data_IF_710965754462
#
_entry.id   IF_710965754462
#
_cell.length_a   1.000
_cell.length_b   1.000
_cell.length_c   1.000
_cell.angle_alpha   90.00
_cell.angle_beta   90.00
_cell.angle_gamma   90.00
#
_symmetry.space_group_name_H-M   'P 1'
#
loop_
_entity.id
_entity.type
_entity.pdbx_description
1 polymer ?
#
# COMPACT_ATOMS: atom_id res chain seq x y z
N UNK A 1 -2.28 -22.75 -2.25
CA UNK A 1 -1.53 -22.18 -3.01
C UNK A 1 -1.86 -20.92 -4.62
N UNK A 2 -2.64 -21.36 -5.27
CA UNK A 2 -2.60 -20.56 -6.87
C UNK A 2 -3.71 -19.10 -6.10
N UNK A 3 -4.36 -19.63 -4.91
CA UNK A 3 -5.51 -18.64 -4.36
C UNK A 3 -4.64 -17.82 -4.06
N UNK A 4 -3.72 -18.10 -3.32
CA UNK A 4 -3.11 -16.92 -2.24
C UNK A 4 -1.86 -16.60 -3.31
N UNK A 5 -1.39 -16.73 -4.38
CA UNK A 5 -1.20 -15.99 -5.36
C UNK A 5 -2.02 -15.05 -6.30
N UNK A 6 -2.87 -15.32 -6.94
CA UNK A 6 -4.22 -14.22 -6.59
C UNK A 6 -4.26 -13.66 -5.65
N UNK A 7 -4.51 -13.37 -4.76
CA UNK A 7 -4.64 -12.16 -3.88
C UNK A 7 -3.50 -11.74 -3.39
N UNK A 8 -1.88 -12.16 -3.64
CA UNK A 8 -1.08 -11.59 -3.42
C UNK A 8 -0.92 -10.38 -5.06
N UNK A 9 -1.22 -11.15 -5.94
CA UNK A 9 -1.31 -10.27 -6.84
C UNK A 9 -2.36 -8.97 -6.90
N UNK A 10 -3.61 -9.39 -6.81
CA UNK A 10 -4.44 -8.38 -6.23
C UNK A 10 -4.12 -7.32 -5.66
N UNK A 11 -3.59 -7.85 -4.35
CA UNK A 11 -3.15 -6.93 -3.66
C UNK A 11 -1.53 -5.75 -4.20
N UNK A 12 -0.74 -6.57 -4.78
CA UNK A 12 0.32 -5.94 -5.45
C UNK A 12 -0.31 -4.75 -6.68
N UNK A 13 -0.89 -5.14 -7.36
CA UNK A 13 -1.62 -4.40 -8.39
C UNK A 13 -1.98 -3.30 -7.44
N UNK A 14 -3.37 -3.29 -6.65
CA UNK A 14 -3.89 -2.22 -5.65
C UNK A 14 -2.68 -1.14 -5.19
N UNK A 15 -1.89 -1.82 -4.25
CA UNK A 15 -0.50 -0.90 -3.54
C UNK A 15 0.12 -0.45 -4.86
N UNK A 16 0.19 -0.40 -5.91
CA UNK A 16 1.08 0.20 -7.22
C UNK A 16 0.40 1.20 -8.25
N UNK A 17 -1.58 0.97 -7.93
CA UNK A 17 -1.84 1.80 -8.56
C UNK A 17 -2.25 2.96 -7.30
N UNK A 18 -2.84 2.55 -5.93
CA UNK A 18 -2.33 3.38 -4.69
C UNK A 18 -1.39 4.45 -5.11
N UNK A 19 0.23 4.06 -5.61
CA UNK A 19 1.06 4.74 -5.90
C UNK A 19 1.38 5.80 -6.63
N UNK A 20 0.80 5.01 -8.02
CA UNK A 20 0.53 5.41 -9.20
C UNK A 20 -0.38 7.07 -9.08
N UNK A 21 -1.51 6.78 -7.98
CA UNK A 21 -2.52 7.93 -7.93
C UNK A 21 -1.50 8.92 -6.82
N UNK A 22 -1.28 8.38 -5.63
CA UNK A 22 -0.69 9.11 -4.51
C UNK A 22 0.34 10.06 -4.69
N UNK A 23 1.51 9.72 -5.40
CA UNK A 23 2.83 9.98 -5.97
C UNK A 23 3.23 10.39 -7.21
N UNK A 24 2.66 9.91 -7.93
CA UNK A 24 2.81 10.18 -9.28
C UNK A 24 1.76 11.46 -9.96
N UNK A 25 0.86 11.44 -8.94
CA UNK A 25 -0.65 12.13 -8.91
C UNK A 25 -0.79 11.89 -10.36
N UNK A 26 -1.06 10.92 -10.84
CA UNK A 26 -1.34 10.12 -12.58
C UNK A 26 -2.57 10.24 -11.94
N UNK A 27 -4.01 10.78 -12.70
CA UNK A 27 -5.52 11.07 -12.87
C UNK A 27 -6.10 10.00 -12.67
N UNK A 28 -5.83 8.45 -12.46
CA UNK A 28 -6.65 7.57 -12.04
C UNK A 28 -7.86 7.77 -13.01
N UNK A 29 -8.73 7.19 -13.90
CA UNK A 29 -10.24 7.40 -14.29
C UNK A 29 -11.12 6.87 -13.06
N UNK A 30 -12.19 7.32 -12.84
CA UNK A 30 -13.35 7.60 -11.07
C UNK A 30 -13.55 6.12 -11.19
N UNK A 31 -13.68 5.37 -12.75
CA UNK A 31 -14.11 3.90 -12.92
C UNK A 31 -13.64 3.19 -12.18
N UNK A 32 -11.76 3.19 -12.88
CA UNK A 32 -10.84 2.38 -12.33
C UNK A 32 -10.92 2.30 -10.65
N UNK A 33 -11.02 3.37 -9.91
CA UNK A 33 -11.24 4.02 -8.85
C UNK A 33 -12.76 2.88 -7.86
N UNK A 34 -13.97 3.06 -8.78
CA UNK A 34 -15.03 2.67 -8.41
C UNK A 34 -14.77 0.99 -8.35
N UNK A 35 -14.14 0.24 -9.41
CA UNK A 35 -14.14 -0.97 -9.68
C UNK A 35 -13.05 -1.87 -8.63
N UNK A 36 -12.31 -1.03 -8.10
CA UNK A 36 -10.98 -1.31 -7.39
C UNK A 36 -11.82 -1.38 -5.99
N UNK A 37 -12.64 -0.21 -5.45
CA UNK A 37 -13.53 -0.56 -4.20
C UNK A 37 -14.81 -1.47 -3.99
N UNK A 38 -15.17 -1.70 -5.07
CA UNK A 38 -16.00 -2.97 -5.39
C UNK A 38 -15.36 -3.92 -5.16
N UNK A 39 -14.23 -4.50 -5.60
CA UNK A 39 -13.72 -5.42 -5.70
C UNK A 39 -13.35 -5.86 -4.36
N UNK A 40 -12.58 -5.09 -3.79
CA UNK A 40 -12.07 -4.73 -2.27
C UNK A 40 -13.24 -5.56 -1.01
N UNK A 41 -14.52 -4.63 -1.56
CA UNK A 41 -15.88 -4.88 -0.87
C UNK A 41 -16.28 -6.12 -0.98
N UNK A 42 -16.12 -6.70 -2.01
CA UNK A 42 -16.73 -8.14 -3.10
C UNK A 42 -15.47 -8.78 -2.09
N UNK A 43 -14.51 -8.99 -2.10
CA UNK A 43 -13.17 -10.02 -1.58
C UNK A 43 -13.24 -10.04 -0.21
N UNK A 44 -13.85 -8.67 0.54
CA UNK A 44 -13.83 -8.69 2.63
C UNK A 44 -15.47 -9.30 2.66
N UNK A 45 -16.27 -9.32 1.72
CA UNK A 45 -17.43 -9.98 1.86
C UNK A 45 -17.16 -11.65 1.78
N UNK A 46 -16.74 -11.90 0.57
CA UNK A 46 -16.34 -13.10 0.45
C UNK A 46 -15.65 -14.04 1.29
N UNK A 47 -14.63 -12.93 2.09
CA UNK A 47 -13.93 -13.71 3.08
C UNK A 47 -13.88 -13.68 4.39
N UNK A 48 -15.28 -12.47 5.04
CA UNK A 48 -15.70 -12.88 5.84
C UNK A 48 -17.09 -13.69 5.90
N UNK A 49 -17.76 -13.72 4.80
CA UNK A 49 -19.26 -14.12 4.77
C UNK A 49 -19.25 -15.98 5.32
N UNK A 50 -17.89 -16.23 5.73
CA UNK A 50 -18.50 -17.85 6.40
C UNK A 50 -18.58 -18.68 4.93
N UNK A 51 -18.14 -18.63 4.15
CA UNK A 51 -17.51 -19.58 3.40
C UNK A 51 -16.58 -20.25 3.78
N UNK A 52 -16.57 -21.04 4.53
CA UNK A 52 -15.29 -21.96 4.38
C UNK A 52 -15.01 -22.70 3.53
N UNK A 53 -14.57 -21.73 1.97
CA UNK A 53 -14.03 -22.33 0.63
C UNK A 53 -12.23 -22.65 1.58
N UNK A 54 -12.36 -23.71 1.39
CA UNK A 54 -11.22 -24.46 1.96
C UNK A 54 -9.98 -24.14 1.46
N UNK A 55 -9.90 -23.27 0.11
CA UNK A 55 -8.45 -22.78 -0.42
C UNK A 55 -8.52 -21.28 -0.44
N UNK A 56 -9.07 -20.53 0.74
CA UNK A 56 -8.79 -19.32 0.70
C UNK A 56 -7.78 -19.10 1.60
N UNK A 57 -7.20 -17.99 1.66
CA UNK A 57 -6.39 -17.52 2.04
C UNK A 57 -6.69 -16.99 3.83
N UNK A 58 -5.71 -17.54 4.91
CA UNK A 58 -5.76 -17.54 5.77
C UNK A 58 -6.26 -15.98 6.41
N UNK A 59 -6.79 -15.60 7.49
CA UNK A 59 -7.69 -14.40 7.88
C UNK A 59 -7.10 -13.53 8.31
N UNK A 60 -5.55 -13.62 9.34
CA UNK A 60 -4.84 -12.91 9.57
C UNK A 60 -3.88 -12.61 7.91
N UNK A 61 -2.96 -13.55 7.54
CA UNK A 61 -2.64 -13.04 6.21
C UNK A 61 -3.19 -11.72 5.16
N UNK A 62 -4.66 -12.01 5.39
CA UNK A 62 -5.53 -11.39 4.35
C UNK A 62 -5.74 -9.98 4.79
N UNK A 63 -6.16 -10.24 6.22
CA UNK A 63 -6.03 -9.08 6.88
C UNK A 63 -4.67 -7.88 6.85
N UNK A 64 -3.67 -8.54 7.06
CA UNK A 64 -2.27 -8.08 6.98
C UNK A 64 -2.40 -7.48 5.85
N UNK A 65 -2.79 -8.21 4.58
CA UNK A 65 -2.16 -7.33 3.53
C UNK A 65 -3.47 -6.23 3.11
N UNK A 66 -4.60 -6.59 3.35
CA UNK A 66 -5.58 -5.38 3.68
C UNK A 66 -5.07 -4.20 4.57
N UNK A 67 -4.60 -4.42 5.78
CA UNK A 67 -4.01 -3.56 6.89
C UNK A 67 -2.69 -2.42 5.88
N UNK A 68 -2.05 -3.05 5.51
CA UNK A 68 -1.19 -2.44 4.72
C UNK A 68 -1.15 -1.52 3.54
N UNK A 69 -1.85 -2.46 2.45
CA UNK A 69 -2.53 -1.14 1.80
C UNK A 69 -3.17 0.02 2.11
N UNK A 70 -4.02 -0.16 3.60
CA UNK A 70 -4.85 1.08 3.70
C UNK A 70 -3.77 1.72 5.05
N UNK A 71 -2.29 0.85 5.06
CA UNK A 71 -1.07 1.73 6.00
C UNK A 71 -0.48 3.20 4.96
N UNK A 72 -0.87 2.39 3.59
CA UNK A 72 0.16 3.05 2.42
C UNK A 72 -0.99 4.61 2.27
N UNK A 73 -2.00 4.15 2.43
CA UNK A 73 -2.95 5.79 2.70
C UNK A 73 -2.90 6.35 3.23
N UNK A 74 -2.10 5.81 4.65
CA UNK A 74 -1.83 6.63 6.08
C UNK A 74 -0.44 7.48 5.91
N UNK A 75 0.69 6.36 5.58
CA UNK A 75 1.95 7.05 5.40
C UNK A 75 1.90 8.31 4.95
N UNK A 76 1.18 8.24 3.12
CA UNK A 76 1.34 9.28 2.23
C UNK A 76 0.72 10.40 2.68
N UNK A 77 -0.81 10.43 3.75
CA UNK A 77 -1.46 11.78 4.04
C UNK A 77 -0.06 12.14 5.02
N UNK A 78 -0.17 11.21 6.18
CA UNK A 78 1.75 11.39 7.25
C UNK A 78 2.85 12.52 6.32
N UNK A 79 3.44 11.83 5.49
CA UNK A 79 3.77 12.85 4.61
C UNK A 79 3.96 13.90 4.57
N UNK A 80 2.70 13.91 3.87
CA UNK A 80 2.21 15.59 3.29
C UNK A 80 1.77 16.18 4.53
N UNK A 81 1.62 15.85 5.27
CA UNK A 81 1.49 16.58 6.49
C UNK A 81 2.60 17.44 6.85
N UNK A 82 3.67 15.97 7.08
CA UNK A 82 5.12 16.86 7.79
C UNK A 82 5.76 17.46 6.81
N UNK A 83 5.89 17.39 5.48
CA UNK A 83 6.29 18.17 4.49
C UNK A 83 5.03 19.74 4.79
N UNK A 84 3.92 19.31 4.65
CA UNK A 84 3.22 21.02 4.70
C UNK A 84 4.15 21.55 6.21
N UNK A 85 4.15 20.78 7.01
CA UNK A 85 4.89 21.31 8.34
C UNK A 85 6.05 21.81 8.55
N UNK A 86 7.22 20.97 7.91
CA UNK A 86 8.66 21.88 7.50
C UNK A 86 8.55 22.97 6.05
N UNK A 87 7.22 22.82 5.15
CA UNK A 87 7.13 23.95 4.42
C UNK A 87 7.28 25.21 5.30
N UNK A 88 6.12 25.38 6.22
CA UNK A 88 5.57 26.16 7.41
C UNK A 88 7.08 27.00 8.20
N UNK A 89 7.89 26.00 8.20
CA UNK A 89 9.58 26.70 8.78
C UNK A 89 10.25 26.76 8.21
N UNK A 90 10.27 26.71 6.82
CA UNK A 90 11.48 26.77 6.13
C UNK A 90 12.00 28.36 5.91
N UNK A 91 11.35 29.51 6.71
CA UNK A 91 12.22 30.66 7.39
C UNK A 91 13.59 30.42 8.32
N UNK A 92 12.92 29.60 9.26
CA UNK A 92 13.90 28.96 10.44
C UNK A 92 14.82 27.65 10.19
N UNK A 93 14.67 27.11 8.75
CA UNK A 93 15.79 26.00 8.57
C UNK A 93 16.75 26.65 7.15
N UNK A 94 17.63 26.25 7.19
CA UNK A 94 18.92 26.69 6.51
C UNK A 94 18.33 26.09 4.89
N UNK A 95 17.94 26.75 4.44
CA UNK A 95 17.31 26.71 2.81
C UNK A 95 17.93 25.67 2.23
N UNK A 96 19.56 26.13 2.34
CA UNK A 96 19.98 24.85 1.11
C UNK A 96 20.15 23.45 1.97
N UNK A 97 19.98 23.34 3.33
CA UNK A 97 20.06 21.67 3.78
C UNK A 97 18.50 21.37 2.85
N UNK A 98 17.57 22.19 3.62
CA UNK A 98 16.33 21.94 3.04
C UNK A 98 16.56 21.20 1.59
N UNK A 99 16.68 21.90 0.83
CA UNK A 99 16.57 21.28 -0.39
C UNK A 99 17.60 20.22 -0.83
N UNK A 100 18.32 19.74 -0.25
CA UNK A 100 19.32 19.14 -0.04
C UNK A 100 18.67 17.41 0.08
N UNK A 101 18.07 17.79 1.73
CA UNK A 101 17.69 16.66 1.92
C UNK A 101 16.21 16.27 1.41
N UNK A 102 15.23 16.99 1.34
CA UNK A 102 13.87 16.75 0.59
C UNK A 102 14.01 15.74 -0.34
N UNK A 103 14.83 15.08 -0.89
CA UNK A 103 14.55 14.34 -2.06
C UNK A 103 14.90 12.65 -1.62
N UNK A 104 15.93 12.82 -0.38
CA UNK A 104 16.44 11.70 0.56
C UNK A 104 15.12 11.14 1.47
N UNK A 105 14.47 12.05 1.92
CA UNK A 105 13.57 12.05 2.75
C UNK A 105 12.21 11.39 1.81
N UNK A 106 11.83 11.54 0.78
CA UNK A 106 11.10 11.76 -0.24
C UNK A 106 11.08 10.06 -0.76
N UNK A 107 12.58 9.64 -0.91
CA UNK A 107 13.11 8.65 -1.57
C UNK A 107 13.09 7.64 -0.16
N UNK A 108 13.40 7.44 0.76
CA UNK A 108 12.83 6.80 2.09
C UNK A 108 11.44 6.58 2.57
N UNK A 109 10.81 7.43 1.97
CA UNK A 109 9.30 7.54 2.79
C UNK A 109 8.51 6.74 1.41
N UNK A 110 8.63 6.83 0.15
CA UNK A 110 8.22 6.36 -1.23
C UNK A 110 8.71 4.74 -1.24
N UNK A 111 9.75 4.13 -1.19
CA UNK A 111 10.67 3.40 -1.52
C UNK A 111 10.38 2.32 -0.78
N UNK A 112 11.09 2.69 0.59
CA UNK A 112 11.14 1.77 1.48
C UNK A 112 9.49 0.90 2.07
N UNK A 113 8.32 1.88 1.94
CA UNK A 113 7.34 1.12 2.26
C UNK A 113 7.34 0.10 0.91
N UNK A 114 7.23 0.34 -0.11
CA UNK A 114 7.28 -0.36 -1.36
C UNK A 114 8.11 -2.09 -1.31
N UNK A 115 9.26 -1.51 -0.99
CA UNK A 115 10.00 -2.48 -0.53
C UNK A 115 9.81 -3.76 0.80
N UNK A 116 9.00 -2.76 1.03
CA UNK A 116 8.48 -3.51 2.79
C UNK A 116 6.98 -4.48 2.14
N UNK A 117 6.28 -3.87 1.53
CA UNK A 117 5.43 -4.53 0.32
C UNK A 117 5.75 -5.49 0.15
N UNK A 118 6.90 -5.97 -0.96
CA UNK A 118 7.23 -6.73 -1.67
C UNK A 118 7.81 -8.15 -0.90
N UNK A 119 8.47 -7.16 0.06
CA UNK A 119 9.08 -8.53 0.95
C UNK A 119 7.96 -9.06 1.57
N UNK A 120 6.51 -8.47 2.27
CA UNK A 120 5.69 -9.19 3.11
C UNK A 120 4.95 -10.00 2.37
N UNK A 121 4.57 -9.47 0.71
CA UNK A 121 4.13 -10.44 -0.32
C UNK A 121 4.63 -11.32 -0.43
N UNK A 122 6.28 -11.52 -0.85
CA UNK A 122 7.02 -12.76 -0.75
C UNK A 122 6.76 -13.54 0.49
N UNK A 123 6.99 -12.95 1.49
CA UNK A 123 7.24 -13.98 2.74
C UNK A 123 5.69 -14.71 2.95
N UNK A 124 4.58 -14.13 2.28
CA UNK A 124 3.34 -14.55 2.76
C UNK A 124 3.16 -15.75 1.82
N UNK A 125 3.81 -15.58 0.25
CA UNK A 125 3.74 -16.78 -0.74
C UNK A 125 4.36 -17.98 -0.45
N UNK A 126 5.54 -17.33 0.58
CA UNK A 126 6.92 -18.78 0.67
C UNK A 126 6.31 -19.50 1.88
N UNK A 127 5.80 -18.72 2.91
CA UNK A 127 5.86 -19.51 4.07
C UNK A 127 4.55 -20.01 4.06
N UNK A 128 3.69 -19.68 3.05
CA UNK A 128 2.87 -21.04 2.37
C UNK A 128 3.18 -22.50 1.33
N UNK A 129 4.31 -21.83 0.87
CA UNK A 129 5.08 -23.00 0.27
C UNK A 129 5.89 -24.27 1.10
N UNK A 130 5.56 -24.03 2.90
CA UNK A 130 6.67 -24.97 3.29
C UNK A 130 5.53 -25.73 4.27
N UNK A 131 4.12 -25.59 4.00
CA UNK A 131 3.56 -25.93 4.69
C UNK A 131 2.49 -27.36 4.01
#
# INVERSE_FOLDING_TARGET
MILNILYCLFFGILDFSIYLYLVRNDRIPKNILVVALSTIILIVFLHAGWIEISGLMKWNDFFGLLMFSIGIIILYFESKFQDSYIDSRKESLNQKLYERFKPVFDFVRYKLIYIMIYVYQFLAVWNDSYR
#
